data_IF_339802676022
#
_entry.id   IF_339802676022
#
_cell.length_a   1.000
_cell.length_b   1.000
_cell.length_c   1.000
_cell.angle_alpha   90.00
_cell.angle_beta   90.00
_cell.angle_gamma   90.00
#
_symmetry.space_group_name_H-M   'P 1'
#
loop_
_entity.id
_entity.type
_entity.pdbx_description
1 polymer ?
#
# COMPACT_ATOMS: atom_id res chain seq x y z
N UNK A 1 -55.43 19.05 -47.90
CA UNK A 1 -56.16 20.03 -47.52
C UNK A 1 -55.66 21.01 -46.73
N UNK A 2 -55.18 22.56 -47.09
CA UNK A 2 -54.39 23.11 -46.07
C UNK A 2 -55.20 23.64 -45.22
N UNK A 3 -55.10 24.04 -44.08
CA UNK A 3 -55.32 25.56 -43.31
C UNK A 3 -54.06 25.70 -42.68
N UNK A 4 -53.80 27.07 -42.72
CA UNK A 4 -52.43 28.19 -42.99
C UNK A 4 -53.49 28.74 -41.74
N UNK A 5 -52.33 29.18 -40.67
CA UNK A 5 -52.39 30.92 -40.31
C UNK A 5 -53.31 30.75 -38.76
N UNK A 6 -52.61 31.50 -37.50
CA UNK A 6 -52.35 32.03 -37.11
C UNK A 6 -51.11 32.23 -35.91
N UNK A 7 -49.82 32.79 -36.48
CA UNK A 7 -49.43 34.09 -35.15
C UNK A 7 -49.60 35.02 -34.12
N UNK A 8 -49.47 34.40 -32.99
CA UNK A 8 -49.82 35.35 -32.06
C UNK A 8 -48.87 36.33 -31.82
N UNK A 9 -48.33 37.42 -31.82
CA UNK A 9 -47.41 38.23 -31.68
C UNK A 9 -47.09 38.51 -30.37
N UNK A 10 -45.53 38.68 -29.84
CA UNK A 10 -45.33 40.21 -29.14
C UNK A 10 -45.76 40.59 -27.90
N UNK A 11 -44.84 40.28 -26.87
CA UNK A 11 -44.80 41.23 -25.92
C UNK A 11 -43.09 41.16 -25.19
N UNK A 12 -42.17 41.86 -25.59
CA UNK A 12 -40.59 41.58 -24.96
C UNK A 12 -41.02 42.84 -23.68
N UNK A 13 -41.04 42.22 -22.48
CA UNK A 13 -40.86 42.35 -21.67
C UNK A 13 -38.89 42.53 -21.39
N UNK A 14 -38.34 43.67 -21.17
CA UNK A 14 -37.11 44.17 -20.73
C UNK A 14 -37.16 44.15 -19.07
N UNK A 15 -36.75 43.14 -18.54
CA UNK A 15 -36.00 43.41 -17.02
C UNK A 15 -34.90 42.66 -17.03
N UNK A 16 -34.08 43.99 -17.50
CA UNK A 16 -32.41 43.67 -17.10
C UNK A 16 -31.74 43.40 -15.61
N UNK A 17 -31.92 42.30 -15.26
CA UNK A 17 -31.30 41.81 -14.03
C UNK A 17 -30.18 41.57 -14.37
N UNK A 18 -28.92 41.65 -14.59
CA UNK A 18 -27.65 41.66 -14.14
C UNK A 18 -27.66 39.67 -13.61
N UNK A 19 -27.20 39.12 -14.50
CA UNK A 19 -26.61 38.07 -13.74
C UNK A 19 -25.91 37.99 -13.06
N UNK A 20 -25.66 38.20 -11.94
CA UNK A 20 -24.09 38.59 -11.16
C UNK A 20 -23.06 37.18 -11.83
N UNK A 21 -22.21 37.59 -12.18
CA UNK A 21 -20.91 36.01 -12.47
C UNK A 21 -20.74 36.27 -11.14
N UNK A 22 -21.08 35.25 -10.43
CA UNK A 22 -20.29 34.66 -9.18
C UNK A 22 -19.26 33.95 -9.67
N UNK A 23 -17.95 34.99 -9.02
CA UNK A 23 -16.67 34.99 -9.36
C UNK A 23 -16.67 33.78 -8.87
N UNK A 24 -15.69 32.25 -9.36
CA UNK A 24 -15.97 30.63 -9.03
C UNK A 24 -15.15 30.96 -7.62
N UNK A 25 -15.51 30.50 -6.59
CA UNK A 25 -15.09 30.23 -5.50
C UNK A 25 -13.71 29.97 -5.64
N UNK A 26 -12.41 30.49 -5.28
CA UNK A 26 -11.25 30.49 -5.46
C UNK A 26 -10.86 29.03 -5.10
N UNK A 27 -10.39 28.57 -6.38
CA UNK A 27 -9.63 26.87 -6.02
C UNK A 27 -8.76 26.69 -5.17
N UNK A 28 -8.85 27.22 -3.82
CA UNK A 28 -7.66 27.84 -3.05
C UNK A 28 -8.24 27.38 -1.19
N UNK A 29 -8.52 26.48 -1.27
CA UNK A 29 -8.80 25.19 -0.17
C UNK A 29 -9.06 24.03 -0.09
N UNK A 30 -8.54 23.21 -0.62
CA UNK A 30 -8.50 21.57 -0.39
C UNK A 30 -7.90 21.66 1.00
N UNK A 31 -8.46 21.61 2.20
CA UNK A 31 -7.89 21.32 3.04
C UNK A 31 -6.84 19.95 2.85
N UNK A 32 -5.58 20.39 3.47
CA UNK A 32 -4.76 19.15 3.36
C UNK A 32 -5.26 18.56 4.34
N UNK A 33 -5.47 16.90 3.88
CA UNK A 33 -5.46 16.14 4.64
C UNK A 33 -5.12 15.22 5.60
N UNK A 34 -3.67 15.39 5.49
CA UNK A 34 -2.39 15.16 6.20
C UNK A 34 -2.07 16.39 7.44
N UNK A 35 -2.80 16.13 8.95
CA UNK A 35 -2.93 17.13 9.85
C UNK A 35 -1.75 17.37 10.24
N UNK A 36 -0.66 16.77 10.07
CA UNK A 36 0.49 16.71 10.96
C UNK A 36 1.93 17.50 10.69
N UNK A 37 1.96 18.76 11.20
CA UNK A 37 3.11 19.49 10.84
C UNK A 37 4.76 18.95 10.85
N UNK A 38 4.73 17.80 11.16
CA UNK A 38 6.60 16.58 11.04
C UNK A 38 6.24 15.88 10.63
N UNK A 39 5.62 15.75 9.68
CA UNK A 39 5.64 14.82 8.09
C UNK A 39 5.11 15.57 6.76
N UNK A 40 5.99 15.51 6.17
CA UNK A 40 6.39 16.38 4.89
C UNK A 40 5.92 15.61 3.73
N UNK A 41 4.15 16.06 2.88
CA UNK A 41 3.62 15.58 1.75
C UNK A 41 4.68 15.66 0.74
N UNK A 42 6.06 16.09 0.42
CA UNK A 42 6.42 16.50 -0.51
C UNK A 42 7.22 15.14 -1.20
N UNK A 43 6.40 14.58 -2.56
CA UNK A 43 7.11 13.37 -3.25
C UNK A 43 8.47 13.30 -3.53
N UNK A 44 9.63 14.59 -3.32
CA UNK A 44 10.79 14.52 -3.45
C UNK A 44 11.76 14.05 -1.94
N UNK A 45 11.37 14.45 -0.74
CA UNK A 45 11.32 13.76 0.66
C UNK A 45 10.77 12.72 0.60
N UNK A 46 9.94 12.67 0.83
CA UNK A 46 9.20 10.68 0.81
C UNK A 46 9.92 9.64 0.11
N UNK A 47 10.44 10.06 -1.06
CA UNK A 47 11.53 9.23 -1.85
C UNK A 47 12.63 9.04 -1.60
N UNK A 48 13.69 10.06 -1.24
CA UNK A 48 14.94 10.69 -0.77
C UNK A 48 14.85 9.64 0.77
N UNK A 49 13.91 10.04 1.87
CA UNK A 49 13.55 9.27 3.31
C UNK A 49 13.74 7.45 2.66
N UNK A 50 13.15 7.22 1.35
CA UNK A 50 12.84 5.56 1.56
C UNK A 50 14.50 5.27 0.97
N UNK A 51 15.12 5.74 -0.15
CA UNK A 51 15.89 5.14 -0.52
C UNK A 51 17.11 4.93 0.18
N UNK A 52 17.15 6.47 1.11
CA UNK A 52 18.23 6.68 1.76
C UNK A 52 18.20 6.38 3.18
N UNK A 53 17.04 5.52 3.77
CA UNK A 53 16.71 4.85 5.24
C UNK A 53 18.00 3.97 5.59
N UNK A 54 18.39 3.80 6.89
CA UNK A 54 19.54 3.17 7.42
C UNK A 54 18.79 2.12 7.15
N UNK A 55 19.48 0.69 7.64
CA UNK A 55 19.09 -0.83 7.76
C UNK A 55 17.67 -1.20 8.64
N UNK A 56 17.70 -0.73 10.00
CA UNK A 56 16.83 -1.09 10.71
C UNK A 56 15.70 -0.07 10.23
N UNK A 57 15.40 0.85 9.61
CA UNK A 57 14.37 1.33 9.25
C UNK A 57 13.63 0.08 7.60
N UNK A 58 15.18 0.08 7.04
CA UNK A 58 14.98 -0.74 5.50
C UNK A 58 14.14 -2.43 6.10
N UNK A 59 14.16 -2.66 7.48
CA UNK A 59 13.47 -4.50 8.02
C UNK A 59 12.62 -4.15 8.24
N UNK A 60 12.19 -2.70 8.59
CA UNK A 60 10.63 -2.42 8.48
C UNK A 60 9.72 -1.84 7.68
N UNK A 61 9.97 -1.64 6.75
CA UNK A 61 9.86 -1.27 5.09
C UNK A 61 9.45 -2.61 4.57
N UNK A 62 10.64 -3.39 4.44
CA UNK A 62 9.98 -4.64 4.20
C UNK A 62 9.41 -5.90 4.74
N UNK A 63 8.35 -5.69 5.34
CA UNK A 63 7.14 -6.55 5.35
C UNK A 63 6.85 -6.77 4.84
N UNK A 64 6.20 -7.94 4.86
CA UNK A 64 5.39 -8.96 4.17
C UNK A 64 3.70 -9.66 5.08
N UNK A 65 2.70 -9.93 4.04
CA UNK A 65 1.58 -9.98 4.64
C UNK A 65 1.66 -11.46 5.30
N UNK A 66 1.06 -12.20 6.35
CA UNK A 66 1.04 -13.04 7.12
C UNK A 66 -0.34 -13.87 6.40
N UNK A 67 -0.17 -15.15 5.84
CA UNK A 67 -1.55 -15.98 5.46
C UNK A 67 -2.53 -16.14 6.59
N UNK A 68 -3.60 -16.42 5.89
CA UNK A 68 -5.23 -16.15 6.53
C UNK A 68 -5.02 -16.98 8.15
N UNK A 69 -4.31 -18.32 7.93
CA UNK A 69 -3.95 -18.69 8.99
C UNK A 69 -3.36 -18.47 10.13
N UNK A 70 -2.12 -17.72 9.72
CA UNK A 70 -1.15 -16.99 10.88
C UNK A 70 -1.91 -16.02 11.42
N UNK A 71 -2.87 -14.91 10.77
CA UNK A 71 -2.98 -13.71 10.82
C UNK A 71 -4.05 -14.01 11.95
N UNK A 72 -5.11 -15.04 11.83
CA UNK A 72 -6.01 -15.52 13.24
C UNK A 72 -5.39 -16.41 14.32
N UNK A 73 -4.26 -16.98 14.30
CA UNK A 73 -3.56 -17.41 15.43
C UNK A 73 -3.02 -16.25 16.06
N UNK A 74 -2.28 -14.99 15.57
CA UNK A 74 -1.34 -14.02 16.16
C UNK A 74 -2.16 -13.03 16.42
N UNK A 75 -2.93 -12.66 15.26
CA UNK A 75 -4.40 -11.30 14.96
C UNK A 75 -3.22 -10.37 15.05
N UNK A 76 -1.81 -10.90 13.68
CA UNK A 76 -1.28 -9.51 13.11
C UNK A 76 -1.62 -9.83 11.86
N UNK A 77 -1.33 -8.81 11.41
CA UNK A 77 -1.02 -8.45 9.29
C UNK A 77 -0.01 -8.92 8.45
N UNK A 78 1.01 -8.22 9.38
CA UNK A 78 1.98 -8.41 8.62
C UNK A 78 3.36 -8.29 9.33
N UNK A 79 4.02 -8.61 9.33
CA UNK A 79 5.77 -8.91 9.81
C UNK A 79 7.00 -8.74 9.14
N UNK A 80 8.08 -7.97 9.59
CA UNK A 80 9.48 -8.23 8.72
C UNK A 80 9.94 -9.64 8.46
N UNK A 81 10.22 -10.07 7.45
CA UNK A 81 10.57 -11.29 6.60
C UNK A 81 12.14 -11.15 7.25
N UNK A 82 12.20 -12.43 7.97
CA UNK A 82 14.02 -13.15 8.55
C UNK A 82 14.38 -13.89 7.26
N UNK A 83 15.30 -14.46 6.90
CA UNK A 83 15.80 -15.69 6.84
C UNK A 83 15.44 -17.18 6.87
N UNK A 84 14.73 -18.13 6.38
CA UNK A 84 14.43 -19.63 6.86
C UNK A 84 12.92 -18.76 7.05
N UNK A 85 12.19 -17.99 7.20
CA UNK A 85 10.58 -18.32 6.51
C UNK A 85 10.45 -18.51 5.45
N UNK A 86 9.14 -19.51 5.45
CA UNK A 86 8.39 -19.85 4.25
C UNK A 86 7.27 -19.27 3.83
N UNK A 87 7.63 -19.08 2.26
CA UNK A 87 6.69 -18.16 1.89
C UNK A 87 6.27 -18.56 0.58
N UNK A 88 4.61 -17.97 -0.04
CA UNK A 88 4.12 -18.24 -1.38
C UNK A 88 4.05 -17.18 -1.74
N UNK A 89 4.27 -16.90 -3.30
CA UNK A 89 4.59 -15.96 -3.81
C UNK A 89 2.80 -15.82 -4.97
N UNK A 90 2.26 -14.63 -4.41
CA UNK A 90 1.05 -14.32 -5.07
C UNK A 90 0.90 -13.00 -5.97
N UNK A 91 2.10 -12.61 -6.68
CA UNK A 91 2.12 -11.88 -7.52
C UNK A 91 3.59 -11.94 -8.81
N UNK A 92 3.07 -11.91 -9.83
CA UNK A 92 4.09 -11.90 -10.60
C UNK A 92 4.58 -12.90 -11.39
N UNK A 93 5.48 -13.17 -12.33
CA UNK A 93 5.71 -14.58 -13.43
C UNK A 93 5.85 -16.25 -12.66
N UNK A 94 6.27 -16.08 -10.92
CA UNK A 94 6.48 -17.52 -10.32
C UNK A 94 5.08 -17.05 -9.22
N UNK A 95 3.96 -17.24 -9.76
CA UNK A 95 3.06 -17.07 -8.78
C UNK A 95 2.98 -18.49 -8.07
N UNK A 96 2.54 -19.06 -7.27
CA UNK A 96 1.96 -20.10 -6.35
C UNK A 96 3.24 -21.08 -6.21
N UNK A 97 4.31 -20.74 -6.36
CA UNK A 97 5.82 -21.11 -5.67
C UNK A 97 5.41 -20.80 -4.58
N UNK A 98 6.20 -22.12 -3.48
CA UNK A 98 6.79 -21.90 -2.19
C UNK A 98 8.21 -22.09 -2.17
N UNK A 99 8.73 -21.02 -1.83
CA UNK A 99 10.12 -21.99 -0.81
C UNK A 99 10.48 -20.74 0.39
N UNK A 100 11.68 -21.00 0.72
CA UNK A 100 12.75 -20.62 2.35
C UNK A 100 12.90 -19.37 1.57
N UNK A 101 12.77 -18.30 2.05
CA UNK A 101 13.77 -17.46 2.37
C UNK A 101 15.08 -17.57 2.91
N UNK A 102 16.05 -17.59 1.64
CA UNK A 102 17.46 -17.68 1.57
C UNK A 102 18.22 -16.63 1.91
N UNK A 103 17.70 -15.75 1.80
CA UNK A 103 18.65 -14.32 1.88
C UNK A 103 17.56 -12.77 1.94
N UNK A 104 17.62 -12.20 2.46
CA UNK A 104 17.22 -10.58 2.60
C UNK A 104 17.88 -9.55 2.39
N UNK A 105 18.06 -9.18 1.16
CA UNK A 105 18.58 -8.16 0.68
C UNK A 105 18.19 -6.96 1.18
N UNK A 106 18.59 -6.06 2.18
CA UNK A 106 18.25 -4.77 2.29
C UNK A 106 18.58 -3.98 1.85
N UNK A 107 19.65 -3.84 0.92
CA UNK A 107 20.53 -2.85 0.11
C UNK A 107 19.14 -2.30 -0.93
N UNK A 108 19.23 -3.53 -1.98
CA UNK A 108 18.07 -3.37 -3.29
C UNK A 108 16.48 -3.76 -3.01
N UNK A 109 16.40 -4.12 -1.64
CA UNK A 109 14.72 -4.05 -1.40
C UNK A 109 14.34 -5.40 -1.75
N UNK A 110 15.04 -6.38 -1.48
CA UNK A 110 14.43 -7.48 -2.82
C UNK A 110 14.77 -8.54 -1.56
N UNK A 111 14.53 -9.95 -1.89
CA UNK A 111 14.36 -11.13 -1.26
C UNK A 111 14.61 -12.37 -1.65
N UNK A 112 15.69 -13.14 -1.70
CA UNK A 112 15.75 -14.57 -2.33
C UNK A 112 15.06 -15.82 -1.96
N UNK A 113 14.30 -16.46 -2.65
CA UNK A 113 13.67 -17.55 -2.26
C UNK A 113 14.56 -18.48 -2.83
N UNK A 114 14.12 -19.44 -2.18
CA UNK A 114 14.87 -20.85 -2.72
C UNK A 114 13.69 -21.97 -3.96
N UNK A 115 14.10 -21.96 -4.82
CA UNK A 115 13.97 -22.41 -5.83
C UNK A 115 13.71 -21.66 -6.81
N UNK A 116 13.53 -20.61 -6.77
CA UNK A 116 13.03 -19.12 -7.56
C UNK A 116 14.47 -19.09 -8.82
N UNK A 117 15.12 -19.45 -9.17
CA UNK A 117 16.26 -19.03 -10.03
C UNK A 117 15.91 -18.88 -11.38
N UNK A 118 17.00 -18.37 -12.12
CA UNK A 118 16.92 -18.01 -13.42
C UNK A 118 18.11 -18.28 -13.95
N UNK A 119 17.92 -19.55 -15.05
CA UNK A 119 19.80 -19.77 -15.48
C UNK A 119 20.24 -19.30 -16.49
N UNK A 120 21.68 -18.90 -16.56
CA UNK A 120 22.26 -18.28 -17.15
C UNK A 120 22.75 -18.81 -18.44
N UNK A 121 23.58 -18.14 -19.86
CA UNK A 121 23.90 -19.04 -20.61
C UNK A 121 25.16 -19.60 -20.24
N UNK A 122 25.89 -19.91 -19.54
CA UNK A 122 26.58 -20.69 -18.34
C UNK A 122 26.07 -21.03 -18.30
N UNK A 123 25.11 -21.88 -17.91
CA UNK A 123 24.65 -22.88 -17.67
C UNK A 123 24.35 -23.07 -15.62
N UNK A 124 24.66 -21.65 -14.93
CA UNK A 124 24.82 -21.45 -13.44
C UNK A 124 23.07 -20.73 -13.37
N UNK A 125 22.74 -21.70 -12.17
CA UNK A 125 21.40 -20.56 -11.59
C UNK A 125 21.33 -19.81 -10.79
N UNK A 126 20.90 -18.43 -10.91
CA UNK A 126 21.14 -17.43 -10.12
C UNK A 126 19.51 -17.33 -9.55
N UNK A 127 19.77 -16.66 -8.29
CA UNK A 127 18.03 -16.49 -8.08
C UNK A 127 17.58 -15.34 -8.40
N UNK A 128 16.31 -14.83 -8.57
CA UNK A 128 15.78 -14.17 -8.87
C UNK A 128 15.46 -13.50 -7.53
N UNK A 129 15.48 -11.98 -7.68
CA UNK A 129 15.03 -10.97 -7.00
C UNK A 129 13.40 -10.66 -6.57
N UNK A 130 13.05 -10.94 -5.83
CA UNK A 130 11.29 -10.52 -5.29
C UNK A 130 11.60 -9.43 -4.51
N UNK A 131 10.06 -8.73 -4.55
CA UNK A 131 9.61 -7.72 -3.59
C UNK A 131 8.95 -8.36 -2.26
N UNK A 132 9.31 -8.14 -1.20
CA UNK A 132 8.30 -8.72 0.30
C UNK A 132 6.97 -8.66 0.21
N UNK A 133 6.65 -7.57 -0.65
CA UNK A 133 5.04 -6.90 -0.83
C UNK A 133 4.38 -8.00 -1.38
N UNK A 134 4.97 -9.30 -2.62
CA UNK A 134 4.38 -9.64 -3.72
C UNK A 134 4.56 -10.94 -3.24
N UNK A 135 4.89 -11.47 -1.95
CA UNK A 135 4.52 -12.51 -1.36
C UNK A 135 4.07 -12.17 0.31
N UNK A 136 3.59 -13.75 0.68
CA UNK A 136 2.90 -14.12 1.83
C UNK A 136 3.67 -15.20 2.42
N UNK A 137 3.62 -15.17 3.75
CA UNK A 137 3.99 -15.64 4.74
C UNK A 137 3.27 -16.86 5.29
N UNK A 138 3.51 -17.89 4.84
CA UNK A 138 3.44 -19.28 5.42
C UNK A 138 3.57 -20.05 6.73
N UNK A 139 4.86 -19.86 6.88
CA UNK A 139 5.59 -20.44 8.07
C UNK A 139 6.74 -19.75 8.73
N UNK A 140 6.29 -19.15 9.96
CA UNK A 140 7.58 -18.41 10.88
C UNK A 140 8.70 -19.12 10.97
N UNK A 141 9.74 -18.21 11.34
CA UNK A 141 10.89 -19.07 12.00
C UNK A 141 10.30 -18.13 13.74
N UNK A 142 10.31 -18.55 14.48
CA UNK A 142 9.84 -18.14 15.81
C UNK A 142 11.16 -18.03 16.72
N UNK A 143 11.46 -16.69 17.00
CA UNK A 143 12.59 -16.57 17.94
C UNK A 143 11.91 -15.60 19.17
N UNK A 144 12.54 -15.57 20.02
CA UNK A 144 12.11 -14.48 21.29
C UNK A 144 11.97 -12.95 20.95
N UNK A 145 12.81 -12.60 19.87
CA UNK A 145 12.08 -11.41 19.61
C UNK A 145 11.39 -10.81 18.82
N UNK A 146 10.98 -12.12 17.91
CA UNK A 146 9.90 -12.20 17.09
C UNK A 146 8.42 -12.56 17.90
N UNK A 147 8.41 -13.54 18.79
CA UNK A 147 7.33 -13.03 20.18
C UNK A 147 7.30 -12.12 20.79
N UNK A 148 7.90 -11.03 20.71
CA UNK A 148 8.11 -10.11 21.19
C UNK A 148 7.66 -9.03 21.00
N UNK A 149 7.64 -8.94 19.27
CA UNK A 149 7.29 -8.26 17.98
C UNK A 149 5.68 -8.30 18.09
N UNK A 150 5.40 -9.69 17.70
CA UNK A 150 3.99 -10.13 17.78
C UNK A 150 2.90 -10.20 18.87
N UNK A 151 3.48 -10.30 20.22
CA UNK A 151 2.33 -9.86 21.16
C UNK A 151 2.37 -8.91 21.57
N UNK A 152 3.75 -7.85 21.23
CA UNK A 152 3.51 -6.11 21.14
C UNK A 152 2.04 -5.65 20.05
N UNK A 153 2.26 -6.49 19.04
CA UNK A 153 1.62 -5.91 18.01
C UNK A 153 0.01 -6.32 17.96
N UNK A 154 -0.41 -7.48 18.86
CA UNK A 154 -1.42 -7.93 18.99
C UNK A 154 -2.03 -6.99 20.07
N UNK A 155 -1.38 -7.08 20.95
CA UNK A 155 -1.75 -5.84 22.05
C UNK A 155 -2.58 -4.58 21.23
N UNK A 156 -1.60 -3.88 20.30
CA UNK A 156 -1.92 -2.99 19.72
C UNK A 156 -3.05 -2.60 18.91
N UNK A 157 -3.33 -3.49 18.16
CA UNK A 157 -4.45 -4.06 17.24
C UNK A 157 -6.12 -4.25 18.66
N UNK A 158 -5.49 -4.49 19.64
CA UNK A 158 -6.95 -5.13 19.98
C UNK A 158 -7.65 -3.64 20.80
N UNK A 159 -6.74 -3.09 21.15
CA UNK A 159 -6.66 -1.20 21.90
C UNK A 159 -7.39 -0.56 20.25
N UNK A 160 -6.91 -0.90 19.13
CA UNK A 160 -7.61 -0.34 18.24
C UNK A 160 -8.81 -0.74 17.87
N UNK A 161 -9.12 -2.03 18.14
CA UNK A 161 -10.39 -2.44 17.59
C UNK A 161 -11.35 -2.23 18.71
N UNK A 162 -10.91 -2.22 20.11
CA UNK A 162 -12.30 -1.21 20.99
C UNK A 162 -12.46 0.10 20.59
N UNK A 163 -11.41 1.02 20.47
CA UNK A 163 -11.61 2.21 20.18
C UNK A 163 -12.33 2.55 18.67
N UNK A 164 -12.69 1.54 17.68
CA UNK A 164 -13.57 1.44 17.04
C UNK A 164 -15.19 0.85 17.47
N UNK A 165 -15.30 -0.32 18.30
CA UNK A 165 -17.21 -0.15 18.60
C UNK A 165 -17.22 0.99 19.73
N UNK A 166 -16.22 1.86 20.48
CA UNK A 166 -16.80 2.89 21.40
C UNK A 166 -16.90 4.26 20.66
N UNK A 167 -16.51 4.18 19.45
CA UNK A 167 -17.00 5.12 18.52
C UNK A 167 -17.77 5.39 17.63
#
# INVERSE_FOLDING_TARGET
>A
MVKVSTRKSISLGSETDSIALASPPSFSQCPNLFFSADVSSSRRKSRAAHFKAPSDRRRVIMSAPLSKELREKYNVRSIPIRKDDEVTIVRGSNKGREGKVISVYRLKYVIHVERITRDKASGQSVPLGLHPSNVVITKLKLDKDREDILARSKVGRELSANNKVTA
#
